data_IF_357212828693
#
_entry.id   IF_357212828693
#
_cell.length_a   1.000
_cell.length_b   1.000
_cell.length_c   1.000
_cell.angle_alpha   90.00
_cell.angle_beta   90.00
_cell.angle_gamma   90.00
#
_symmetry.space_group_name_H-M   'P 1'
#
loop_
_entity.id
_entity.type
_entity.pdbx_description
1 polymer ?
#
# COMPACT_ATOMS: atom_id res chain seq x y z
N UNK A 1 -11.20 8.63 -13.05
CA UNK A 1 -10.31 8.77 -11.79
C UNK A 1 -9.58 7.72 -11.27
N UNK A 2 -8.79 7.79 -10.36
CA UNK A 2 -8.05 6.16 -9.92
C UNK A 2 -8.62 6.09 -8.46
N UNK A 3 -8.90 7.32 -7.73
CA UNK A 3 -9.28 7.13 -6.29
C UNK A 3 -10.57 6.95 -5.59
N UNK A 4 -10.91 6.48 -5.10
CA UNK A 4 -12.41 6.04 -4.32
C UNK A 4 -13.31 7.09 -4.21
N UNK A 5 -13.03 8.28 -4.14
CA UNK A 5 -13.16 9.85 -4.28
C UNK A 5 -12.81 10.32 -5.11
N UNK A 6 -13.44 11.15 -5.83
CA UNK A 6 -13.87 12.05 -6.99
C UNK A 6 -12.63 13.43 -6.32
N UNK A 7 -11.64 13.46 -7.04
CA UNK A 7 -11.02 15.15 -6.87
C UNK A 7 -11.51 16.28 -7.73
N UNK A 8 -11.42 17.39 -7.31
CA UNK A 8 -11.91 18.60 -7.37
C UNK A 8 -12.17 18.88 -8.73
N UNK A 9 -11.18 18.49 -9.61
CA UNK A 9 -10.98 18.76 -10.56
C UNK A 9 -11.48 18.22 -11.88
N UNK A 10 -11.24 16.39 -11.82
CA UNK A 10 -12.36 15.69 -12.08
C UNK A 10 -13.87 15.58 -11.65
N UNK A 11 -14.20 15.62 -10.96
CA UNK A 11 -15.68 16.59 -10.54
C UNK A 11 -16.07 17.41 -11.50
N UNK A 12 -15.12 17.99 -11.68
CA UNK A 12 -15.70 19.33 -12.98
C UNK A 12 -15.78 19.09 -14.37
N UNK A 13 -14.66 18.03 -15.02
CA UNK A 13 -14.51 17.51 -15.83
C UNK A 13 -15.78 16.59 -16.39
N UNK A 14 -16.02 15.97 -15.22
CA UNK A 14 -17.27 14.78 -15.28
C UNK A 14 -18.53 15.35 -16.06
N UNK A 15 -18.69 17.12 -15.52
CA UNK A 15 -19.71 17.28 -16.15
C UNK A 15 -19.73 17.61 -18.11
N UNK A 16 -19.04 18.05 -18.18
CA UNK A 16 -18.26 17.93 -19.73
C UNK A 16 -18.27 17.02 -20.24
N UNK A 17 -17.31 15.90 -19.41
CA UNK A 17 -17.16 14.14 -20.62
C UNK A 17 -17.96 13.38 -20.62
N UNK A 18 -17.76 13.35 -22.02
CA UNK A 18 -18.75 12.31 -22.93
C UNK A 18 -18.78 10.51 -21.97
N UNK A 19 -18.07 10.59 -21.47
CA UNK A 19 -17.67 8.81 -20.52
C UNK A 19 -16.88 9.27 -19.18
N UNK A 20 -16.79 8.93 -17.95
CA UNK A 20 -16.57 8.79 -17.01
C UNK A 20 -15.79 7.11 -16.97
N UNK A 21 -14.61 7.08 -16.26
CA UNK A 21 -13.69 5.98 -16.15
C UNK A 21 -13.72 6.14 -14.35
N UNK A 22 -13.44 5.00 -13.54
CA UNK A 22 -13.50 4.86 -12.83
C UNK A 22 -12.76 3.64 -12.33
N UNK A 23 -11.61 3.93 -11.25
CA UNK A 23 -10.86 2.67 -10.67
C UNK A 23 -11.35 1.96 -9.24
N UNK A 24 -12.24 2.49 -8.51
CA UNK A 24 -13.37 2.36 -7.85
C UNK A 24 -14.54 2.15 -8.09
N UNK A 25 -15.31 0.96 -8.01
CA UNK A 25 -16.95 1.09 -8.51
C UNK A 25 -17.06 2.51 -7.39
N UNK A 26 -18.25 2.86 -8.17
CA UNK A 26 -19.08 4.06 -7.30
C UNK A 26 -18.40 5.79 -6.90
N UNK A 27 -17.03 5.48 -7.54
CA UNK A 27 -16.89 6.65 -7.66
C UNK A 27 -17.40 8.02 -8.14
N UNK A 28 -18.15 7.38 -9.16
CA UNK A 28 -18.92 9.00 -10.00
C UNK A 28 -20.02 8.13 -9.29
N UNK A 29 -21.28 9.42 -9.47
CA UNK A 29 -22.40 8.64 -8.91
C UNK A 29 -23.07 7.82 -10.32
N UNK A 30 -24.06 7.18 -10.27
CA UNK A 30 -24.95 6.74 -11.14
C UNK A 30 -24.86 7.03 -12.43
N UNK A 31 -25.16 6.98 -13.96
CA UNK A 31 -25.51 7.62 -14.93
C UNK A 31 -24.83 6.42 -16.00
N UNK A 32 -25.01 6.65 -17.10
CA UNK A 32 -25.37 5.79 -18.35
C UNK A 32 -23.67 5.72 -19.29
N UNK A 33 -23.32 7.02 -18.55
CA UNK A 33 -21.62 7.83 -18.86
C UNK A 33 -20.12 7.10 -18.06
N UNK A 34 -21.07 6.11 -16.87
CA UNK A 34 -19.71 5.45 -15.73
C UNK A 34 -19.39 4.20 -16.73
N UNK A 35 -18.31 4.29 -16.77
CA UNK A 35 -17.54 2.92 -16.71
C UNK A 35 -16.76 2.36 -15.83
N UNK A 36 -16.82 1.51 -14.90
CA UNK A 36 -16.07 0.87 -14.08
C UNK A 36 -14.84 0.25 -14.63
N UNK A 37 -13.35 0.45 -14.50
CA UNK A 37 -12.34 0.04 -15.65
C UNK A 37 -11.53 -0.69 -14.74
N UNK A 38 -11.46 -0.01 -13.44
CA UNK A 38 -10.54 -0.22 -12.59
C UNK A 38 -9.21 0.66 -13.06
N UNK A 39 -8.28 0.32 -11.86
CA UNK A 39 -7.27 1.19 -12.25
C UNK A 39 -6.01 0.14 -13.06
N UNK A 40 -5.06 0.84 -14.10
CA UNK A 40 -4.07 -0.23 -14.39
C UNK A 40 -3.37 -0.84 -13.28
N UNK A 41 -3.09 -2.01 -13.39
CA UNK A 41 -2.39 -2.96 -12.60
C UNK A 41 -1.32 -3.81 -13.44
N UNK A 42 -0.21 -4.18 -13.38
CA UNK A 42 0.71 -4.70 -14.13
C UNK A 42 0.72 -6.46 -14.45
N UNK A 43 1.04 -6.75 -15.23
CA UNK A 43 0.75 -8.38 -15.59
C UNK A 43 1.35 -9.12 -14.82
N UNK A 44 2.54 -8.73 -14.31
CA UNK A 44 3.48 -9.45 -13.42
C UNK A 44 2.62 -9.77 -11.94
N UNK A 45 2.49 -8.59 -11.87
CA UNK A 45 1.65 -8.23 -10.45
C UNK A 45 0.42 -9.28 -10.25
N UNK A 46 -0.57 -9.52 -10.86
CA UNK A 46 -1.17 -10.69 -10.88
C UNK A 46 -1.18 -11.55 -11.31
N UNK A 47 0.26 -12.12 -12.29
CA UNK A 47 1.12 -13.95 -11.59
C UNK A 47 1.17 -13.65 -10.92
N UNK A 48 1.41 -13.03 -9.52
CA UNK A 48 1.97 -12.98 -8.44
C UNK A 48 1.04 -14.41 -7.54
N UNK A 49 2.49 -15.47 -7.16
CA UNK A 49 1.12 -16.71 -6.51
C UNK A 49 1.24 -16.24 -5.15
N UNK A 50 -0.59 -16.89 -4.73
CA UNK A 50 -1.21 -16.42 -3.40
C UNK A 50 -0.70 -17.51 -2.45
N UNK A 51 0.73 -16.83 -1.69
CA UNK A 51 1.26 -17.64 -0.57
C UNK A 51 0.02 -17.70 0.66
N UNK A 52 0.44 -18.43 1.38
CA UNK A 52 0.20 -18.50 2.90
C UNK A 52 0.82 -19.09 3.76
N UNK A 53 1.45 -17.66 4.88
CA UNK A 53 2.02 -18.31 5.58
C UNK A 53 1.73 -19.14 7.28
N UNK A 54 2.25 -20.05 6.82
CA UNK A 54 1.94 -21.63 7.88
C UNK A 54 2.43 -20.82 9.55
N UNK A 55 3.13 -20.26 9.86
CA UNK A 55 4.17 -20.26 10.69
C UNK A 55 5.57 -21.10 10.92
N UNK A 56 5.82 -21.70 9.76
CA UNK A 56 7.16 -22.58 9.90
C UNK A 56 8.55 -21.99 9.68
N UNK A 57 8.00 -20.64 9.29
CA UNK A 57 8.72 -19.86 9.49
C UNK A 57 9.15 -17.98 9.91
N UNK A 58 9.94 -17.43 9.86
CA UNK A 58 9.04 -16.34 10.22
C UNK A 58 8.72 -15.56 9.00
N UNK A 59 7.77 -14.62 9.57
CA UNK A 59 6.51 -13.68 8.70
C UNK A 59 7.88 -12.80 8.06
N UNK A 60 7.57 -12.95 6.37
CA UNK A 60 7.77 -11.54 5.69
C UNK A 60 7.18 -10.50 5.88
N UNK A 61 7.58 -9.59 5.86
CA UNK A 61 7.24 -8.42 6.01
C UNK A 61 7.21 -6.59 5.16
N UNK A 62 6.66 -6.55 4.36
CA UNK A 62 7.31 -5.82 3.23
C UNK A 62 6.49 -4.13 3.60
N UNK A 63 7.32 -3.70 3.55
CA UNK A 63 6.71 -2.10 3.98
C UNK A 63 7.20 -1.00 2.77
N UNK A 64 6.04 -0.34 2.51
CA UNK A 64 5.99 0.51 1.26
C UNK A 64 5.66 1.69 1.49
N UNK A 65 6.64 2.63 1.52
CA UNK A 65 6.75 4.07 2.20
C UNK A 65 6.00 4.52 0.97
N UNK A 66 6.38 4.50 -0.27
CA UNK A 66 6.02 5.08 -1.78
C UNK A 66 6.84 5.87 -2.43
N UNK A 67 6.58 6.72 -3.27
CA UNK A 67 8.14 6.95 -3.90
C UNK A 67 8.65 8.17 -3.19
N UNK A 68 7.68 8.79 -2.32
CA UNK A 68 8.51 10.07 -1.53
C UNK A 68 8.86 9.85 -0.45
N UNK A 69 8.55 8.54 0.01
CA UNK A 69 8.71 7.73 1.20
C UNK A 69 7.80 8.39 2.49
N UNK A 70 7.25 7.71 3.52
CA UNK A 70 6.45 7.56 4.89
C UNK A 70 7.11 7.98 6.12
N UNK A 71 7.66 9.38 6.24
CA UNK A 71 8.70 9.52 7.30
C UNK A 71 7.88 8.98 8.85
N UNK A 72 6.53 8.91 8.77
CA UNK A 72 6.12 8.00 10.07
C UNK A 72 6.48 6.34 10.21
N UNK A 73 6.46 6.23 9.11
CA UNK A 73 6.43 4.56 8.72
C UNK A 73 7.86 4.38 8.98
N UNK A 74 8.50 5.42 8.88
CA UNK A 74 10.23 5.33 8.66
C UNK A 74 10.72 5.34 10.13
N UNK A 75 9.80 5.98 10.75
CA UNK A 75 10.18 6.52 12.34
C UNK A 75 10.14 5.48 13.44
N UNK A 76 8.23 5.30 13.04
CA UNK A 76 7.88 4.39 13.85
C UNK A 76 7.72 2.76 14.13
N UNK A 77 7.84 2.33 13.19
CA UNK A 77 7.74 0.96 12.48
C UNK A 77 9.11 0.47 13.26
N UNK A 78 10.07 0.80 13.06
CA UNK A 78 11.39 -0.09 13.89
C UNK A 78 11.21 -0.16 15.28
N UNK A 79 10.83 0.84 15.38
CA UNK A 79 10.46 1.36 17.45
C UNK A 79 9.35 -0.11 17.55
N UNK A 80 8.33 -0.05 16.95
CA UNK A 80 7.14 -0.93 16.81
C UNK A 80 7.49 -2.36 17.05
N UNK A 81 8.40 -2.90 16.01
CA UNK A 81 9.13 -3.87 15.86
C UNK A 81 10.28 -4.41 16.81
N UNK A 82 10.84 -3.71 17.26
CA UNK A 82 11.71 -3.80 18.42
C UNK A 82 10.82 -3.90 19.95
N UNK A 83 9.60 -4.18 19.69
CA UNK A 83 8.98 -4.44 21.18
C UNK A 83 8.53 -6.14 20.84
N UNK A 84 8.29 -6.68 20.02
CA UNK A 84 8.15 -7.83 19.31
C UNK A 84 9.56 -9.38 20.18
N UNK A 85 9.32 -9.61 20.79
CA UNK A 85 10.40 -10.80 20.71
C UNK A 85 11.07 -11.09 19.77
N UNK A 86 12.43 -10.83 20.01
CA UNK A 86 13.62 -11.32 18.79
C UNK A 86 13.60 -12.46 18.18
N UNK A 87 13.10 -13.82 19.00
CA UNK A 87 12.54 -15.02 18.23
C UNK A 87 11.43 -15.16 17.39
N UNK A 88 10.67 -14.46 17.72
CA UNK A 88 8.91 -13.81 16.71
C UNK A 88 9.14 -12.98 15.55
N UNK A 89 10.09 -11.73 15.14
CA UNK A 89 10.14 -11.12 14.70
C UNK A 89 10.18 -11.25 13.33
N UNK A 90 9.65 -10.76 12.32
CA UNK A 90 9.41 -10.82 10.79
C UNK A 90 10.96 -10.87 10.31
N UNK A 91 11.07 -11.09 9.20
CA UNK A 91 12.01 -10.52 8.50
C UNK A 91 10.97 -9.09 7.58
N UNK A 92 12.20 -8.40 7.41
CA UNK A 92 11.78 -6.87 7.00
C UNK A 92 12.25 -6.76 5.82
N UNK A 93 11.71 -6.11 4.65
CA UNK A 93 11.54 -5.27 3.32
C UNK A 93 11.74 -4.08 3.89
N UNK A 94 11.70 -3.09 3.89
CA UNK A 94 10.82 -1.78 4.15
C UNK A 94 11.97 -0.70 2.53
N UNK A 95 10.74 -0.47 1.74
CA UNK A 95 11.31 0.89 1.11
C UNK A 95 10.66 2.07 1.83
N UNK A 96 11.46 3.12 1.71
CA UNK A 96 11.76 4.05 2.64
C UNK A 96 11.57 5.53 1.90
N UNK A 97 11.71 5.47 0.56
CA UNK A 97 12.13 6.78 -0.35
C UNK A 97 13.83 6.85 -0.25
N UNK A 98 14.06 7.34 -1.25
CA UNK A 98 15.13 8.10 -1.33
C UNK A 98 15.67 9.14 -0.28
N UNK A 99 14.98 10.15 -0.14
CA UNK A 99 15.61 11.27 0.53
C UNK A 99 16.00 10.62 2.32
N UNK A 100 15.39 9.42 2.47
CA UNK A 100 14.82 8.92 3.83
C UNK A 100 15.83 7.73 4.52
N UNK A 101 16.51 7.03 3.20
CA UNK A 101 17.29 6.20 3.31
C UNK A 101 18.17 5.97 4.72
N UNK A 102 18.94 7.10 4.71
CA UNK A 102 20.21 7.40 5.82
C UNK A 102 19.38 6.68 7.47
N UNK A 103 18.00 7.58 7.61
CA UNK A 103 17.64 8.24 8.69
C UNK A 103 16.41 6.72 8.93
N UNK A 104 15.66 5.90 8.26
CA UNK A 104 15.36 4.80 8.04
C UNK A 104 16.52 3.87 8.86
N UNK A 105 17.62 3.52 7.82
CA UNK A 105 18.92 2.68 8.30
C UNK A 105 19.32 2.73 9.77
N UNK A 106 19.28 3.97 10.21
CA UNK A 106 19.81 4.39 11.62
C UNK A 106 18.72 4.22 12.51
N UNK A 107 17.53 4.05 12.64
CA UNK A 107 15.87 3.99 13.01
C UNK A 107 16.30 2.55 13.20
N UNK A 108 16.64 2.03 12.14
CA UNK A 108 16.16 0.15 12.36
C UNK A 108 17.89 -0.28 13.09
N UNK A 109 18.93 0.46 12.92
CA UNK A 109 20.28 0.00 14.01
C UNK A 109 20.46 0.53 15.75
N UNK A 110 19.36 1.73 15.79
CA UNK A 110 18.97 1.83 17.02
C UNK A 110 18.11 1.38 17.58
N UNK A 111 17.30 0.89 16.83
CA UNK A 111 16.11 -0.40 17.53
C UNK A 111 16.57 -1.65 17.50
N UNK A 112 17.71 -2.04 17.47
CA UNK A 112 17.97 -3.47 17.19
C UNK A 112 17.68 -4.47 16.26
N UNK A 113 16.54 -3.74 15.20
CA UNK A 113 16.12 -4.74 14.58
C UNK A 113 16.67 -4.93 12.69
N UNK A 114 16.88 -6.13 12.73
CA UNK A 114 17.56 -6.33 11.24
C UNK A 114 16.68 -6.22 10.41
N UNK A 115 16.83 -5.39 9.18
CA UNK A 115 15.56 -5.11 8.18
C UNK A 115 16.73 -4.79 7.10
N UNK A 116 16.25 -5.07 5.76
CA UNK A 116 16.72 -4.55 4.55
C UNK A 116 16.22 -3.13 4.05
N UNK A 117 16.96 -2.08 3.89
CA UNK A 117 15.90 -1.11 4.19
C UNK A 117 16.76 -0.53 2.59
N UNK A 118 15.89 0.16 1.77
CA UNK A 118 15.97 0.46 0.33
C UNK A 118 15.23 1.47 0.03
N UNK A 119 16.17 2.15 -0.84
CA UNK A 119 15.55 3.30 -1.59
C UNK A 119 13.88 3.56 -2.40
N UNK A 120 14.05 2.57 -3.04
CA UNK A 120 13.31 2.06 -3.86
C UNK A 120 13.58 0.89 -4.71
N UNK A 121 12.25 0.13 -4.30
CA UNK A 121 12.26 -1.39 -5.12
C UNK A 121 11.78 -1.28 -6.82
N UNK A 122 12.36 -1.80 -7.29
CA UNK A 122 11.92 -1.90 -8.52
C UNK A 122 11.34 -3.49 -9.22
N UNK A 123 11.45 -4.30 -9.10
CA UNK A 123 10.86 -5.55 -9.05
C UNK A 123 9.76 -5.82 -7.95
N UNK A 124 8.80 -4.75 -8.20
CA UNK A 124 7.39 -4.88 -7.29
C UNK A 124 6.81 -6.20 -6.86
N UNK A 125 6.73 -7.13 -8.11
CA UNK A 125 6.12 -8.04 -8.24
C UNK A 125 6.94 -9.85 -7.52
N UNK A 126 8.35 -9.05 -7.85
CA UNK A 126 9.27 -10.35 -6.70
C UNK A 126 8.92 -10.00 -5.65
N UNK A 127 8.81 -8.27 -4.78
CA UNK A 127 8.33 -7.95 -3.66
C UNK A 127 7.16 -8.57 -2.95
N UNK A 128 6.48 -8.29 -3.94
CA UNK A 128 4.83 -9.05 -3.43
C UNK A 128 4.90 -10.50 -3.59
N UNK A 129 5.37 -11.51 -4.42
CA UNK A 129 5.42 -12.71 -4.14
C UNK A 129 6.34 -12.96 -2.85
N UNK A 130 7.03 -12.33 -2.41
CA UNK A 130 8.03 -12.43 -1.37
C UNK A 130 7.09 -12.29 -0.05
N UNK A 131 6.66 -11.03 0.41
CA UNK A 131 6.02 -10.76 1.57
C UNK A 131 4.73 -11.53 1.51
N UNK A 132 4.33 -12.15 3.52
CA UNK A 132 2.84 -13.08 3.55
C UNK A 132 2.31 -11.29 4.14
N UNK A 133 2.67 -10.10 4.87
CA UNK A 133 1.94 -9.08 5.01
C UNK A 133 2.64 -7.69 4.36
N UNK A 134 1.87 -7.13 3.93
CA UNK A 134 2.60 -5.39 3.36
C UNK A 134 2.14 -4.39 4.65
N UNK A 135 2.66 -4.02 5.05
CA UNK A 135 2.26 -2.44 5.85
C UNK A 135 3.01 -1.28 4.23
N UNK A 136 1.78 -0.49 4.05
CA UNK A 136 1.79 0.90 3.56
C UNK A 136 0.77 1.83 3.56
N UNK A 137 0.69 2.79 2.76
CA UNK A 137 -0.07 3.87 2.44
C UNK A 137 -1.08 3.81 1.76
N UNK A 138 -2.26 4.13 1.38
CA UNK A 138 -3.11 3.98 0.55
C UNK A 138 -3.50 4.53 -0.59
N UNK A 139 -2.56 4.83 -1.27
CA UNK A 139 -2.92 5.01 -2.66
C UNK A 139 -3.50 4.29 -3.50
N UNK A 140 -3.96 4.40 -4.34
CA UNK A 140 -5.10 4.12 -5.19
C UNK A 140 -4.62 2.43 -6.28
N UNK A 141 -3.05 3.15 -6.44
CA UNK A 141 -2.65 1.77 -7.33
C UNK A 141 -2.08 1.07 -6.61
N UNK A 142 -1.49 1.41 -5.10
CA UNK A 142 -0.96 0.15 -4.33
C UNK A 142 -1.94 -0.21 -3.79
N UNK A 143 -3.35 -0.04 -3.37
CA UNK A 143 -4.60 -0.60 -3.19
C UNK A 143 -4.96 -2.17 -4.07
N UNK A 144 -5.25 -1.49 -5.50
CA UNK A 144 -5.37 -2.21 -6.42
C UNK A 144 -4.36 -3.14 -6.55
N UNK A 145 -2.72 -3.44 -6.73
CA UNK A 145 -1.41 -3.94 -6.51
C UNK A 145 -2.12 -5.23 -5.29
N UNK A 146 -2.24 -4.71 -4.12
CA UNK A 146 -2.39 -5.33 -3.26
C UNK A 146 -3.37 -6.65 -3.32
N UNK A 147 -4.55 -6.02 -3.89
CA UNK A 147 -5.58 -6.71 -4.57
C UNK A 147 -5.41 -8.00 -5.36
N UNK A 148 -4.68 -7.09 -6.55
CA UNK A 148 -4.30 -8.45 -7.61
C UNK A 148 -3.03 -9.51 -6.79
N UNK A 149 -2.02 -8.92 -6.08
CA UNK A 149 -1.36 -9.62 -5.80
C UNK A 149 -1.70 -10.73 -4.21
N UNK A 150 -2.99 -10.68 -3.89
CA UNK A 150 -4.13 -11.20 -2.86
C UNK A 150 -3.03 -11.13 -1.91
N UNK A 151 -2.06 -9.84 -1.25
CA UNK A 151 -1.70 -9.95 0.26
C UNK A 151 -2.69 -9.15 0.84
N UNK A 152 -2.24 -9.78 2.06
CA UNK A 152 -2.69 -9.52 3.73
C UNK A 152 -2.14 -7.98 3.69
N UNK A 153 -2.85 -6.87 4.19
CA UNK A 153 -2.30 -5.70 4.33
C UNK A 153 -2.41 -4.72 5.51
N UNK A 154 -1.53 -3.98 5.77
CA UNK A 154 -2.01 -3.15 7.31
C UNK A 154 -1.75 -1.42 6.32
N UNK A 155 -2.65 -0.78 6.53
CA UNK A 155 -3.28 0.29 5.14
C UNK A 155 -3.24 1.57 6.47
N UNK A 156 -2.26 2.60 6.22
CA UNK A 156 -1.89 3.56 6.95
C UNK A 156 -2.20 5.10 5.79
N UNK A 157 -3.55 5.18 6.20
CA UNK A 157 -3.67 6.69 4.90
C UNK A 157 -2.83 7.63 5.14
N UNK A 158 -2.64 8.70 4.74
CA UNK A 158 -1.94 9.92 4.76
C UNK A 158 -2.73 10.55 5.69
N UNK A 159 -2.09 11.17 6.75
CA UNK A 159 -3.10 12.14 7.50
C UNK A 159 -3.26 13.51 6.73
N UNK A 160 -4.36 13.84 6.48
CA UNK A 160 -5.21 15.26 5.71
C UNK A 160 -4.76 15.16 5.02
N UNK A 161 -5.03 14.25 4.21
CA UNK A 161 -4.85 13.96 2.65
C UNK A 161 -6.30 15.23 2.03
N UNK A 162 -5.83 15.75 0.95
CA UNK A 162 -7.21 16.44 0.25
C UNK A 162 -8.24 15.67 0.17
N UNK A 163 -9.37 15.75 0.23
CA UNK A 163 -10.38 15.01 0.08
C UNK A 163 -10.84 13.72 1.52
N UNK A 164 -9.59 13.34 1.82
CA UNK A 164 -9.36 11.81 2.72
C UNK A 164 -9.55 10.75 1.55
N UNK A 165 -8.62 10.97 0.90
CA UNK A 165 -9.10 10.01 -0.64
C UNK A 165 -8.45 8.94 -0.53
N UNK A 166 -7.60 9.04 0.67
CA UNK A 166 -6.31 7.51 1.36
C UNK A 166 -7.48 6.39 1.71
N UNK A 167 -8.01 7.06 2.90
CA UNK A 167 -9.13 6.18 3.60
C UNK A 167 -9.89 5.80 2.70
N UNK A 168 -10.43 6.64 1.90
CA UNK A 168 -11.71 5.73 1.21
C UNK A 168 -11.28 4.84 0.50
N UNK A 169 -9.89 4.80 -0.30
CA UNK A 169 -9.23 3.45 -0.84
C UNK A 169 -8.78 2.56 -0.07
N UNK A 170 -8.27 2.79 1.28
CA UNK A 170 -8.48 1.49 2.09
C UNK A 170 -9.71 0.83 2.55
N UNK A 171 -10.38 1.61 2.83
CA UNK A 171 -11.89 1.05 3.23
C UNK A 171 -12.14 0.06 1.45
N UNK A 172 -12.03 0.11 0.91
CA UNK A 172 -12.28 -0.57 -0.41
C UNK A 172 -11.57 -1.78 -0.06
N UNK A 173 -10.33 -1.73 0.43
CA UNK A 173 -9.86 -3.75 0.76
C UNK A 173 -10.48 -3.65 2.58
N UNK A 174 -9.99 -3.20 3.42
CA UNK A 174 -10.93 -3.44 5.13
C UNK A 174 -11.98 -4.12 5.12
N UNK A 175 -13.24 -3.38 4.21
CA UNK A 175 -14.74 -3.19 4.30
C UNK A 175 -15.06 -4.98 3.48
N UNK A 176 -14.00 -5.33 2.96
CA UNK A 176 -13.96 -6.84 2.85
C UNK A 176 -13.14 -8.05 3.27
N UNK A 177 -12.90 -7.09 4.04
CA UNK A 177 -11.67 -8.26 4.97
C UNK A 177 -10.48 -8.50 4.68
N UNK A 178 -9.85 -7.61 3.20
CA UNK A 178 -8.51 -8.17 2.78
C UNK A 178 -7.93 -7.22 3.70
N UNK A 179 -7.76 -5.91 4.36
CA UNK A 179 -6.77 -5.36 5.02
C UNK A 179 -6.88 -4.99 6.53
N UNK A 180 -6.43 -4.41 7.31
CA UNK A 180 -6.79 -3.41 7.99
C UNK A 180 -6.21 -2.43 7.86
N UNK A 181 -7.33 -1.51 8.34
CA UNK A 181 -7.14 -0.24 8.57
C UNK A 181 -6.69 0.76 9.69
N UNK A 182 -5.85 1.53 9.52
CA UNK A 182 -4.91 1.68 10.86
C UNK A 182 -5.61 3.45 11.17
#
# INVERSE_FOLDING_TARGET
EQNAVVGTANRLLARIAKRRCEGFTGSFAEGSDRRSTGNPVRDDIFATPVLSWDGSRPMHLLVLGGSLGAMPLNKLLPAALAKIDPAQRPQVVHQCGKQHLLLAREAYEQAGVRAEVEAFIADMAGAYAWADLVICRAGALTVCELAAAGRPSLLVPLPHAIDDHQTANARYLADRGAAVLM
#
